data_IF_445276171633
#
_entry.id   IF_445276171633
#
_cell.length_a   1.000
_cell.length_b   1.000
_cell.length_c   1.000
_cell.angle_alpha   90.00
_cell.angle_beta   90.00
_cell.angle_gamma   90.00
#
_symmetry.space_group_name_H-M   'P 1'
#
loop_
_entity.id
_entity.type
_entity.pdbx_description
1 polymer ?
#
# COMPACT_ATOMS: atom_id res chain seq x y z
N UNK A 1 25.33 -10.23 18.49
CA UNK A 1 25.27 -9.19 19.52
C UNK A 1 24.54 -9.55 20.63
N UNK A 2 24.29 -9.42 21.82
CA UNK A 2 23.92 -10.06 22.82
C UNK A 2 22.36 -8.85 22.87
N UNK A 3 21.14 -9.30 23.63
CA UNK A 3 20.35 -7.82 23.78
C UNK A 3 20.82 -6.68 24.53
N UNK A 4 21.88 -7.03 25.70
CA UNK A 4 22.41 -5.82 26.39
C UNK A 4 23.44 -4.73 25.64
N UNK A 5 23.71 -5.86 24.48
CA UNK A 5 25.06 -5.20 23.44
C UNK A 5 24.04 -3.55 22.73
N UNK A 6 23.19 -4.70 22.25
CA UNK A 6 22.08 -3.71 21.41
C UNK A 6 21.46 -3.13 21.80
N UNK A 7 20.83 -3.16 23.50
CA UNK A 7 20.39 -1.70 23.97
C UNK A 7 21.57 -0.50 24.37
N UNK A 8 22.76 -1.23 25.07
CA UNK A 8 23.66 0.00 25.11
C UNK A 8 23.97 0.36 23.72
N UNK A 9 24.49 -0.03 22.87
CA UNK A 9 24.38 0.52 21.23
C UNK A 9 23.30 1.76 21.09
N UNK A 10 22.48 1.15 21.15
CA UNK A 10 21.02 2.14 20.97
C UNK A 10 20.77 3.63 21.92
N UNK A 11 21.17 3.30 23.20
CA UNK A 11 21.75 4.23 24.11
C UNK A 11 22.85 5.17 24.03
N UNK A 12 24.03 5.00 23.73
CA UNK A 12 25.34 5.44 23.89
C UNK A 12 25.69 5.60 22.13
N UNK A 13 25.51 5.01 21.32
CA UNK A 13 26.45 4.53 20.14
C UNK A 13 25.73 5.94 19.34
N UNK A 14 27.19 6.28 17.91
CA UNK A 14 26.60 7.74 17.43
C UNK A 14 25.54 7.01 16.30
N UNK A 15 25.15 7.55 15.05
CA UNK A 15 24.01 7.10 14.00
C UNK A 15 24.67 5.86 13.29
N UNK A 16 26.00 5.54 13.27
CA UNK A 16 27.01 4.38 12.78
C UNK A 16 26.80 3.64 13.02
N UNK A 17 26.64 3.36 14.47
CA UNK A 17 27.05 2.17 15.01
C UNK A 17 25.49 1.61 15.63
N UNK A 18 24.74 2.82 15.41
CA UNK A 18 23.20 2.19 16.01
C UNK A 18 22.43 2.00 14.80
N UNK A 19 22.92 2.52 13.36
CA UNK A 19 22.95 2.07 12.29
C UNK A 19 23.11 0.13 11.75
N UNK A 20 24.27 0.23 12.15
CA UNK A 20 24.95 -1.14 12.05
C UNK A 20 24.14 -1.97 13.03
N UNK A 21 23.88 -1.87 14.16
CA UNK A 21 23.70 -2.53 15.22
C UNK A 21 22.04 -3.03 14.42
N UNK A 22 21.31 -2.14 14.14
CA UNK A 22 19.91 -2.62 14.00
C UNK A 22 19.94 -3.46 12.18
N UNK A 23 21.18 -3.09 11.58
CA UNK A 23 21.48 -4.21 10.17
C UNK A 23 21.88 -5.28 10.69
N UNK A 24 22.28 -5.84 11.84
CA UNK A 24 23.07 -6.94 12.42
C UNK A 24 22.43 -7.52 13.45
N UNK A 25 21.31 -6.98 14.29
CA UNK A 25 21.10 -7.36 15.20
C UNK A 25 19.97 -8.37 14.92
N UNK A 26 19.93 -9.56 16.07
CA UNK A 26 18.58 -10.28 15.37
C UNK A 26 16.98 -9.65 15.48
N UNK A 27 16.29 -9.81 14.51
CA UNK A 27 14.88 -9.03 14.71
C UNK A 27 14.10 -8.90 15.76
N UNK A 28 14.48 -9.87 16.67
CA UNK A 28 13.40 -10.12 18.07
C UNK A 28 14.02 -8.80 18.66
N UNK A 29 14.86 -8.09 18.68
CA UNK A 29 15.42 -6.96 19.10
C UNK A 29 14.87 -5.38 18.71
N UNK A 30 14.91 -5.61 17.25
CA UNK A 30 14.34 -4.21 16.95
C UNK A 30 13.57 -3.33 17.56
N UNK A 31 12.62 -4.32 17.96
CA UNK A 31 11.52 -3.68 19.00
C UNK A 31 11.95 -2.51 20.21
N UNK A 32 13.36 -2.34 20.53
CA UNK A 32 13.74 -1.52 21.48
C UNK A 32 14.58 -0.37 20.26
N UNK A 33 14.85 -0.20 19.12
CA UNK A 33 14.65 0.77 17.97
C UNK A 33 13.71 1.20 17.46
N UNK A 34 12.40 1.19 17.56
CA UNK A 34 11.37 2.01 17.20
C UNK A 34 10.96 3.04 17.22
N UNK A 35 11.74 3.64 18.33
CA UNK A 35 11.76 4.78 18.63
C UNK A 35 13.29 6.27 18.57
N UNK A 36 13.90 5.09 17.78
CA UNK A 36 15.17 6.05 17.21
C UNK A 36 15.34 7.39 16.74
N UNK A 37 15.99 8.12 17.41
CA UNK A 37 15.90 9.75 16.71
C UNK A 37 16.34 9.68 14.97
N UNK A 38 16.95 8.52 14.39
CA UNK A 38 17.06 9.15 12.91
C UNK A 38 16.27 8.23 12.15
N UNK A 39 15.64 8.69 11.28
CA UNK A 39 14.64 8.53 10.50
C UNK A 39 15.39 7.00 9.18
N UNK A 40 16.70 6.90 9.37
CA UNK A 40 17.05 5.88 8.68
C UNK A 40 17.19 4.67 9.00
N UNK A 41 17.81 4.66 10.76
CA UNK A 41 17.36 3.66 11.77
C UNK A 41 15.92 2.87 11.47
N UNK A 42 15.13 3.94 11.80
CA UNK A 42 13.60 3.47 11.89
C UNK A 42 12.97 3.11 10.62
N UNK A 43 13.73 3.35 9.58
CA UNK A 43 13.73 2.70 7.98
C UNK A 43 14.11 0.95 8.04
N UNK A 44 15.32 1.03 8.52
CA UNK A 44 15.96 -0.32 8.66
C UNK A 44 15.42 -1.16 9.72
N UNK A 45 14.85 -0.87 10.57
CA UNK A 45 13.80 -1.41 12.14
C UNK A 45 12.28 -1.41 11.05
N UNK A 46 11.88 -0.96 10.44
CA UNK A 46 10.61 -1.10 9.70
C UNK A 46 11.15 -2.45 8.55
N UNK A 47 12.21 -2.69 8.09
CA UNK A 47 12.62 -3.55 7.30
C UNK A 47 12.68 -5.13 7.47
N UNK A 48 12.70 -4.96 8.71
CA UNK A 48 13.67 -6.26 9.49
C UNK A 48 12.45 -6.75 10.49
N UNK A 49 12.27 -5.79 11.48
CA UNK A 49 11.51 -5.93 12.76
C UNK A 49 10.03 -7.09 12.39
N UNK A 50 9.93 -8.11 13.14
CA UNK A 50 8.69 -9.25 13.04
C UNK A 50 7.64 -8.18 12.62
N UNK A 51 6.66 -8.94 11.78
CA UNK A 51 5.25 -8.42 10.87
C UNK A 51 4.48 -7.95 12.44
N UNK A 52 4.55 -9.09 13.60
CA UNK A 52 3.59 -8.18 14.62
C UNK A 52 3.81 -6.99 15.01
N UNK A 53 5.11 -6.59 15.54
CA UNK A 53 5.46 -5.49 16.01
C UNK A 53 5.41 -4.40 14.77
N UNK A 54 5.30 -4.45 13.82
CA UNK A 54 5.28 -3.25 12.61
C UNK A 54 3.77 -2.28 13.39
N UNK A 55 2.87 -2.73 13.53
CA UNK A 55 2.48 -1.90 14.33
C UNK A 55 2.48 -0.61 15.35
N UNK A 56 3.73 -0.41 15.68
CA UNK A 56 4.71 0.35 16.45
C UNK A 56 5.11 1.52 15.46
N UNK A 57 5.31 1.18 14.17
CA UNK A 57 5.58 2.49 13.17
C UNK A 57 4.83 2.71 12.37
N UNK A 58 3.06 2.45 12.45
CA UNK A 58 2.05 2.84 11.77
C UNK A 58 2.08 4.02 11.56
N UNK A 59 2.59 5.05 13.05
CA UNK A 59 2.48 6.38 12.69
C UNK A 59 3.75 7.63 12.29
N UNK A 60 4.50 6.71 11.90
CA UNK A 60 6.01 7.14 11.60
C UNK A 60 6.04 8.55 10.99
N UNK A 61 6.67 9.61 11.77
CA UNK A 61 6.56 10.96 10.96
C UNK A 61 7.12 10.81 9.76
N UNK A 62 8.17 9.84 8.95
CA UNK A 62 8.18 9.53 7.61
C UNK A 62 7.81 8.79 6.69
N UNK A 63 6.97 9.02 5.51
CA UNK A 63 6.23 8.73 4.73
C UNK A 63 6.65 7.08 4.14
N UNK A 64 8.33 7.32 4.09
CA UNK A 64 9.45 6.17 3.74
C UNK A 64 9.33 4.85 4.57
N UNK A 65 9.20 5.27 5.84
CA UNK A 65 9.00 4.18 7.17
C UNK A 65 7.43 3.46 7.17
N UNK A 66 6.38 4.08 6.98
CA UNK A 66 5.37 3.99 7.03
C UNK A 66 4.92 3.41 5.41
N UNK A 67 5.28 3.29 4.60
CA UNK A 67 5.44 2.68 3.20
C UNK A 67 6.01 1.41 3.37
N UNK A 68 7.18 0.89 4.25
CA UNK A 68 7.75 -0.06 4.79
C UNK A 68 6.76 -0.92 5.46
N UNK A 69 5.89 0.12 6.24
CA UNK A 69 5.31 -0.89 7.06
C UNK A 69 4.02 -1.75 6.68
N UNK A 70 3.19 -0.36 5.36
CA UNK A 70 1.87 -1.09 4.81
C UNK A 70 2.71 -1.94 3.80
N UNK A 71 3.91 -2.14 3.00
CA UNK A 71 4.46 -3.43 2.65
C UNK A 71 4.23 -4.65 3.25
N UNK A 72 4.68 -4.76 4.70
CA UNK A 72 4.96 -5.76 4.93
C UNK A 72 3.88 -6.25 6.44
N UNK A 73 3.13 -5.16 6.97
CA UNK A 73 2.08 -5.31 8.23
C UNK A 73 1.20 -6.41 8.10
N UNK A 74 0.37 -7.09 8.91
CA UNK A 74 -0.48 -8.18 8.34
C UNK A 74 -1.74 -7.50 8.19
N UNK A 75 -2.14 -8.10 6.94
CA UNK A 75 -3.08 -7.41 6.42
C UNK A 75 -4.36 -7.13 6.80
N UNK A 76 -4.45 -7.79 8.16
CA UNK A 76 -5.65 -7.36 9.13
C UNK A 76 -5.81 -6.01 9.73
N UNK A 77 -4.41 -5.40 9.89
CA UNK A 77 -3.71 -4.13 10.41
C UNK A 77 -4.10 -3.19 9.08
N UNK A 78 -3.73 -3.60 7.84
CA UNK A 78 -3.73 -2.40 6.59
C UNK A 78 -5.32 -1.19 6.78
N UNK A 79 -6.13 -1.82 7.40
CA UNK A 79 -7.33 -0.59 7.63
C UNK A 79 -6.60 0.82 7.95
N UNK A 80 -5.96 0.62 9.21
CA UNK A 80 -5.28 1.80 9.93
C UNK A 80 -4.45 2.62 8.79
N UNK A 81 -3.91 2.21 7.87
CA UNK A 81 -3.09 3.00 7.14
C UNK A 81 -3.82 3.30 5.81
N UNK A 82 -5.28 3.11 5.39
CA UNK A 82 -5.63 2.87 4.17
C UNK A 82 -6.06 4.91 4.03
N UNK A 83 -6.55 5.58 5.33
CA UNK A 83 -6.17 7.07 5.04
C UNK A 83 -4.69 7.58 5.13
N UNK A 84 -3.85 6.90 5.13
CA UNK A 84 -2.89 7.84 5.18
C UNK A 84 -2.09 9.20 4.31
N UNK A 85 -1.87 9.91 4.44
CA UNK A 85 -1.85 11.37 4.10
C UNK A 85 -0.88 11.28 2.60
N UNK A 86 0.20 10.01 2.81
CA UNK A 86 0.57 9.62 1.28
C UNK A 86 0.45 8.93 0.56
N UNK A 87 0.04 9.16 -0.62
CA UNK A 87 -0.70 8.19 -1.73
C UNK A 87 0.00 6.73 -1.87
N UNK A 88 1.39 7.20 -1.88
CA UNK A 88 2.21 5.81 -1.91
C UNK A 88 2.18 4.51 -0.89
N UNK A 89 1.48 5.11 0.55
CA UNK A 89 1.33 4.34 1.62
C UNK A 89 -0.35 3.90 1.13
N UNK A 90 -1.28 4.60 0.58
CA UNK A 90 -2.32 4.31 0.53
C UNK A 90 -2.82 2.87 -0.57
N UNK A 91 -1.69 3.50 -1.62
CA UNK A 91 -1.56 2.43 -2.94
C UNK A 91 -1.05 1.10 -2.22
N UNK A 92 0.07 1.03 -1.83
CA UNK A 92 0.83 0.11 -0.96
C UNK A 92 -0.11 -0.59 -0.09
N UNK A 93 -1.63 -0.02 0.90
CA UNK A 93 -2.71 -0.41 1.67
C UNK A 93 -3.41 -1.03 0.70
N UNK A 94 -4.03 -0.55 -0.60
CA UNK A 94 -4.70 -1.17 -1.53
C UNK A 94 -4.51 -2.18 -2.47
N UNK A 95 -3.25 -2.46 -2.18
CA UNK A 95 -2.15 -3.58 -2.68
C UNK A 95 -2.74 -5.28 -2.12
N UNK A 96 -2.72 -4.77 -0.67
CA UNK A 96 -2.84 -5.74 0.18
C UNK A 96 -3.88 -6.19 1.03
N UNK A 97 -4.54 -4.82 0.93
CA UNK A 97 -5.83 -4.87 2.24
C UNK A 97 -6.87 -5.87 1.83
N UNK A 98 -7.81 -6.60 2.70
CA UNK A 98 -8.87 -7.42 2.57
C UNK A 98 -9.72 -6.61 1.41
N UNK A 99 -10.49 -7.56 0.12
CA UNK A 99 -11.09 -6.60 -0.70
C UNK A 99 -12.45 -5.89 -0.27
N UNK A 100 -12.96 -6.27 0.65
CA UNK A 100 -14.18 -5.93 1.65
C UNK A 100 -13.94 -4.22 1.66
N UNK A 101 -12.68 -3.62 1.82
CA UNK A 101 -12.31 -2.36 2.27
C UNK A 101 -12.32 -1.61 1.09
N UNK A 102 -11.87 -1.99 0.10
CA UNK A 102 -11.63 -1.84 -1.62
C UNK A 102 -12.79 -0.52 -1.90
N UNK A 103 -13.83 -0.70 -1.61
CA UNK A 103 -15.06 0.17 -1.75
C UNK A 103 -14.70 1.86 -1.33
N UNK A 104 -13.92 1.83 0.17
CA UNK A 104 -14.03 2.95 0.23
C UNK A 104 -13.20 3.84 -0.16
N UNK A 105 -12.31 3.16 -0.99
CA UNK A 105 -10.62 4.07 -1.54
C UNK A 105 -11.15 4.28 -3.28
N UNK A 106 -12.29 3.84 -3.80
CA UNK A 106 -12.72 4.23 -4.74
C UNK A 106 -13.25 5.39 -5.18
N UNK A 107 -12.84 6.53 -4.40
CA UNK A 107 -13.16 7.95 -4.36
C UNK A 107 -11.41 8.34 -4.18
N UNK A 108 -10.33 7.42 -3.83
CA UNK A 108 -9.02 7.99 -3.45
C UNK A 108 -8.75 9.48 -4.37
N UNK A 109 -8.29 10.44 -3.96
CA UNK A 109 -8.17 11.47 -4.90
C UNK A 109 -7.34 11.41 -5.53
N UNK A 110 -6.09 10.07 -5.39
CA UNK A 110 -4.94 9.84 -6.63
C UNK A 110 -5.61 8.88 -7.17
N UNK A 111 -5.44 9.01 -8.84
CA UNK A 111 -5.59 8.14 -9.99
C UNK A 111 -5.03 6.59 -9.59
N UNK A 112 -3.66 6.96 -9.13
CA UNK A 112 -2.55 5.76 -9.09
C UNK A 112 -3.46 4.46 -7.83
N UNK A 113 -4.02 5.12 -7.13
CA UNK A 113 -4.82 4.07 -5.84
C UNK A 113 -6.20 4.02 -6.71
N UNK A 114 -6.80 4.75 -7.11
CA UNK A 114 -7.74 4.01 -7.48
C UNK A 114 -8.28 2.84 -8.99
N UNK A 115 -6.87 3.34 -9.80
CA UNK A 115 -6.10 2.09 -10.48
C UNK A 115 -5.91 1.09 -9.89
N UNK A 116 -5.61 1.02 -8.48
CA UNK A 116 -4.94 -0.26 -7.89
C UNK A 116 -6.54 -0.78 -7.12
N UNK A 117 -7.25 0.15 -6.86
CA UNK A 117 -9.04 -0.54 -6.38
C UNK A 117 -9.89 -1.03 -7.29
N UNK A 118 -9.66 -0.70 -8.39
CA UNK A 118 -10.26 -1.02 -9.51
C UNK A 118 -9.67 -2.38 -10.20
N UNK A 119 -7.88 -2.70 -9.57
CA UNK A 119 -7.99 -4.00 -10.54
C UNK A 119 -7.80 -5.33 -9.30
N UNK A 120 -8.23 -4.79 -8.12
CA UNK A 120 -8.31 -5.80 -7.51
C UNK A 120 -10.20 -6.08 -6.53
N UNK A 121 -10.44 -4.77 -6.54
CA UNK A 121 -12.18 -4.67 -5.69
C UNK A 121 -12.78 -5.55 -7.12
N UNK A 122 -13.81 -5.86 -5.96
CA UNK A 122 -14.81 -7.24 -6.40
C UNK A 122 -15.47 -6.49 -7.70
N UNK A 123 -16.32 -7.56 -8.80
CA UNK A 123 -16.66 -6.86 -10.09
C UNK A 123 -18.18 -6.06 -9.71
N UNK A 124 -19.26 -6.32 -8.78
CA UNK A 124 -20.10 -5.79 -8.75
C UNK A 124 -19.91 -4.25 -8.53
N UNK A 125 -18.80 -3.38 -7.85
CA UNK A 125 -18.22 -2.53 -7.60
C UNK A 125 -17.77 -1.56 -8.74
N UNK A 126 -17.23 -2.54 -9.48
CA UNK A 126 -16.61 -1.56 -11.25
C UNK A 126 -17.46 -0.91 -11.94
N UNK A 127 -18.95 -0.83 -11.63
CA UNK A 127 -19.87 0.31 -12.65
C UNK A 127 -19.86 1.27 -11.52
N UNK A 128 -19.42 1.83 -10.57
CA UNK A 128 -19.66 2.97 -9.67
C UNK A 128 -18.17 3.91 -9.74
N UNK A 129 -17.16 3.33 -11.36
CA UNK A 129 -15.76 3.89 -11.23
C UNK A 129 -15.84 3.78 -12.51
N UNK A 130 -16.50 3.53 -13.33
CA UNK A 130 -17.02 2.87 -15.16
C UNK A 130 -16.79 4.90 -15.96
N UNK A 131 -17.27 5.70 -15.08
CA UNK A 131 -17.12 6.77 -14.97
C UNK A 131 -15.97 7.90 -14.37
N UNK A 132 -15.05 7.06 -13.86
CA UNK A 132 -13.87 8.21 -13.48
C UNK A 132 -13.06 8.88 -14.51
N UNK A 133 -13.08 9.90 -13.85
CA UNK A 133 -12.23 10.81 -15.04
C UNK A 133 -11.23 11.06 -15.92
N UNK A 134 -10.39 9.82 -15.08
CA UNK A 134 -9.03 9.28 -15.14
C UNK A 134 -8.96 8.25 -16.54
N UNK A 135 -8.64 8.42 -18.03
CA UNK A 135 -8.75 7.19 -18.77
C UNK A 135 -8.05 6.06 -18.11
N UNK A 136 -6.90 5.84 -17.52
CA UNK A 136 -6.31 4.58 -17.06
C UNK A 136 -7.05 4.45 -15.68
N UNK A 137 -7.89 4.84 -15.14
CA UNK A 137 -8.80 4.37 -14.33
C UNK A 137 -9.92 3.28 -14.91
N UNK A 138 -10.83 4.41 -16.02
CA UNK A 138 -11.58 3.62 -16.69
C UNK A 138 -11.25 2.29 -17.06
N UNK A 139 -9.62 2.69 -18.23
CA UNK A 139 -9.13 1.21 -18.24
C UNK A 139 -8.88 0.16 -17.50
N UNK A 140 -8.64 0.15 -16.56
CA UNK A 140 -8.55 -1.02 -15.77
C UNK A 140 -9.81 -1.50 -15.16
N UNK A 141 -10.68 -0.42 -14.86
CA UNK A 141 -12.07 -1.02 -15.32
C UNK A 141 -12.93 -2.01 -16.00
N UNK A 142 -12.67 -1.56 -17.38
CA UNK A 142 -13.11 -1.76 -18.33
C UNK A 142 -12.34 -3.58 -19.06
N UNK A 143 -11.22 -4.31 -18.43
CA UNK A 143 -10.74 -5.14 -18.33
C UNK A 143 -11.65 -5.87 -16.99
N UNK A 144 -12.58 -6.09 -16.11
CA UNK A 144 -12.77 -6.54 -15.50
C UNK A 144 -14.63 -6.53 -14.82
N UNK A 145 -14.71 -5.05 -15.49
CA UNK A 145 -16.41 -4.64 -15.20
C UNK A 145 -17.28 -6.37 -15.30
N UNK A 146 -18.14 -5.82 -14.71
CA UNK A 146 -19.40 -7.37 -15.50
C UNK A 146 -19.43 -7.05 -17.26
N UNK A 147 -19.89 -8.28 -17.82
CA UNK A 147 -20.35 -8.20 -19.05
C UNK A 147 -21.37 -7.25 -19.48
N UNK A 148 -22.63 -7.07 -18.84
CA UNK A 148 -23.67 -6.30 -19.03
C UNK A 148 -23.57 -4.60 -18.41
N UNK A 149 -22.37 -4.50 -18.44
CA UNK A 149 -22.27 -3.22 -18.04
C UNK A 149 -20.79 -2.29 -19.12
N UNK A 150 -20.28 -3.33 -20.18
CA UNK A 150 -19.81 -3.39 -21.10
C UNK A 150 -20.56 -2.01 -22.20
N UNK A 151 -21.58 -2.55 -22.60
CA UNK A 151 -22.47 -1.47 -23.27
C UNK A 151 -22.22 -0.01 -23.00
N UNK A 152 -22.05 0.16 -22.02
CA UNK A 152 -22.52 1.48 -21.47
C UNK A 152 -21.19 2.22 -21.33
N UNK A 153 -19.63 1.49 -21.79
CA UNK A 153 -18.38 2.13 -21.83
C UNK A 153 -17.92 2.22 -23.54
N UNK A 154 -18.85 1.60 -24.53
CA UNK A 154 -18.23 1.10 -25.74
C UNK A 154 -17.96 3.02 -26.57
N UNK A 155 -18.79 3.86 -26.08
CA UNK A 155 -17.92 5.21 -26.73
C UNK A 155 -17.35 6.15 -25.65
N UNK A 156 -16.59 5.44 -24.81
CA UNK A 156 -15.34 5.85 -23.58
C UNK A 156 -14.53 7.30 -25.11
N UNK A 157 -14.86 8.25 -24.23
CA UNK A 157 -13.04 9.31 -25.04
C UNK A 157 -12.04 8.70 -25.07
N UNK A 158 -11.59 7.43 -24.22
CA UNK A 158 -10.16 6.86 -24.44
C UNK A 158 -10.20 5.43 -24.90
N UNK A 159 -9.62 5.79 -26.73
CA UNK A 159 -9.16 4.87 -28.03
C UNK A 159 -8.92 3.23 -26.92
N UNK A 160 -8.32 3.39 -26.04
CA UNK A 160 -7.93 2.11 -25.13
C UNK A 160 -8.81 1.38 -24.33
N UNK A 161 -9.48 2.43 -23.98
CA UNK A 161 -10.93 1.63 -23.11
C UNK A 161 -11.75 1.05 -23.97
N UNK A 162 -12.19 1.84 -25.35
CA UNK A 162 -13.15 1.30 -26.32
C UNK A 162 -12.48 -0.13 -27.01
N UNK A 163 -10.98 -0.47 -27.18
CA UNK A 163 -10.68 -0.98 -28.30
C UNK A 163 -10.81 -2.25 -26.84
N UNK A 164 -10.87 -2.59 -25.87
CA UNK A 164 -10.84 -3.45 -24.23
C UNK A 164 -12.30 -3.55 -24.40
N UNK A 165 -13.22 -2.81 -24.18
CA UNK A 165 -14.65 -2.91 -24.36
C UNK A 165 -15.10 -4.03 -25.45
N UNK A 166 -14.53 -2.79 -27.13
CA UNK A 166 -15.00 -4.21 -28.36
C UNK A 166 -14.37 -5.29 -28.12
N UNK A 167 -12.93 -5.77 -27.92
CA UNK A 167 -12.48 -6.94 -27.82
C UNK A 167 -13.36 -7.97 -26.54
N UNK A 168 -13.54 -7.54 -25.52
CA UNK A 168 -14.32 -8.41 -24.43
C UNK A 168 -15.91 -8.51 -25.11
N UNK A 169 -16.55 -7.61 -25.86
CA UNK A 169 -17.52 -7.93 -26.85
C UNK A 169 -18.00 -8.79 -27.47
N UNK A 170 -16.84 -8.89 -28.86
CA UNK A 170 -16.86 -9.70 -29.37
C UNK A 170 -16.29 -11.40 -28.84
N UNK A 171 -16.23 -11.35 -27.53
CA UNK A 171 -16.36 -12.68 -27.26
C UNK A 171 -17.59 -13.39 -25.84
N UNK A 172 -18.27 -12.67 -26.18
CA UNK A 172 -19.98 -13.01 -25.91
C UNK A 172 -20.57 -13.50 -26.95
#
# INVERSE_FOLDING_TARGET
MTENEFKNILKNGDFKERFNAVSMADPAYLIYAVNDKDENVRYKVASRIPAENLTSLINDPFKEVRLIVAKRIDPKELPKMMNDRSFWVRHAAAERIDESFLPSLIYDKEPIVRIKVAERISPEYLKDMMHDPEALVRKAVSKRIPKEYLPLMKDDESESVRNIVAERMSKL
#
